data_IF_682615716588
#
_entry.id   IF_682615716588
#
_cell.length_a   1.000
_cell.length_b   1.000
_cell.length_c   1.000
_cell.angle_alpha   90.00
_cell.angle_beta   90.00
_cell.angle_gamma   90.00
#
_symmetry.space_group_name_H-M   'P 1'
#
loop_
_entity.id
_entity.type
_entity.pdbx_description
1 polymer ?
#
# COMPACT_ATOMS: atom_id res chain seq x y z
N UNK A 1 -29.43 5.73 -10.83
CA UNK A 1 -28.64 6.39 -9.43
C UNK A 1 -28.81 6.82 -8.82
N UNK A 2 -28.76 6.60 -7.28
CA UNK A 2 -29.56 6.73 -5.82
C UNK A 2 -29.37 7.91 -5.10
N UNK A 3 -28.73 8.28 -5.26
CA UNK A 3 -27.74 9.76 -4.11
C UNK A 3 -27.63 11.06 -5.42
N UNK A 4 -27.79 12.39 -4.88
CA UNK A 4 -27.81 13.72 -4.84
C UNK A 4 -26.62 14.23 -3.93
N UNK A 5 -26.22 15.31 -4.54
CA UNK A 5 -25.27 16.23 -4.37
C UNK A 5 -25.81 17.31 -3.67
N UNK A 6 -25.89 18.03 -2.60
CA UNK A 6 -26.27 19.33 -2.26
C UNK A 6 -25.74 20.42 -1.69
N UNK A 7 -25.35 21.94 -2.37
CA UNK A 7 -25.12 22.91 -2.25
C UNK A 7 -26.26 23.73 -1.45
N UNK A 8 -26.08 24.27 -0.21
CA UNK A 8 -26.63 24.76 0.28
C UNK A 8 -27.28 26.27 0.01
N UNK A 9 -26.46 26.71 -1.19
CA UNK A 9 -26.61 28.14 -2.06
C UNK A 9 -27.14 27.87 -3.41
N UNK A 10 -26.90 26.58 -3.65
CA UNK A 10 -27.34 26.38 -5.32
C UNK A 10 -28.07 24.95 -5.63
N UNK A 11 -28.69 24.33 -4.27
CA UNK A 11 -29.49 23.44 -4.91
C UNK A 11 -28.89 21.87 -5.39
N UNK A 12 -29.69 21.31 -5.43
CA UNK A 12 -29.61 19.73 -5.98
C UNK A 12 -28.34 19.49 -7.58
N UNK A 13 -27.25 18.61 -7.47
CA UNK A 13 -26.63 18.68 -8.63
C UNK A 13 -26.29 17.10 -9.17
N UNK A 14 -26.07 16.77 -9.94
CA UNK A 14 -25.93 15.25 -10.62
C UNK A 14 -24.76 14.68 -10.01
N UNK A 15 -24.43 13.37 -9.59
CA UNK A 15 -23.78 12.64 -9.44
C UNK A 15 -22.71 12.20 -10.41
N UNK A 16 -22.88 13.00 -12.00
CA UNK A 16 -21.46 12.55 -12.76
C UNK A 16 -20.52 14.13 -12.71
N UNK A 17 -20.83 15.01 -11.78
CA UNK A 17 -20.03 16.29 -11.22
C UNK A 17 -18.89 15.44 -11.22
N UNK A 18 -17.29 16.17 -11.71
CA UNK A 18 -15.94 15.77 -11.82
C UNK A 18 -15.58 16.02 -10.62
N UNK A 19 -15.02 15.06 -9.65
CA UNK A 19 -14.30 15.52 -8.39
C UNK A 19 -13.31 16.40 -8.12
N UNK A 20 -12.57 17.39 -7.83
CA UNK A 20 -11.65 18.22 -7.15
C UNK A 20 -10.36 17.62 -7.45
N UNK A 21 -9.26 17.78 -8.31
CA UNK A 21 -8.22 16.76 -8.58
C UNK A 21 -7.61 17.13 -7.39
N UNK A 22 -7.86 17.64 -6.83
CA UNK A 22 -6.57 18.27 -5.35
C UNK A 22 -7.18 17.18 -4.23
N UNK A 23 -8.42 18.02 -3.51
CA UNK A 23 -8.94 17.73 -3.04
C UNK A 23 -9.85 16.37 -2.70
N UNK A 24 -10.16 15.83 -4.17
CA UNK A 24 -10.95 14.70 -4.41
C UNK A 24 -12.45 14.49 -3.17
N UNK A 25 -12.92 16.12 -3.22
CA UNK A 25 -14.41 16.27 -2.55
C UNK A 25 -15.26 17.00 -4.02
N UNK A 26 -16.12 16.87 -4.23
CA UNK A 26 -17.20 17.46 -4.77
C UNK A 26 -17.42 18.80 -4.41
N UNK A 27 -17.51 20.00 -5.32
CA UNK A 27 -17.52 21.39 -4.68
C UNK A 27 -18.71 21.62 -5.63
N UNK A 28 -19.34 22.54 -5.47
CA UNK A 28 -20.50 23.00 -6.59
C UNK A 28 -19.59 23.70 -7.60
N UNK A 29 -20.20 23.56 -8.71
CA UNK A 29 -19.25 24.59 -9.93
C UNK A 29 -19.69 25.84 -9.89
N UNK A 30 -20.61 26.80 -9.18
CA UNK A 30 -20.89 27.99 -9.14
C UNK A 30 -20.52 28.55 -7.74
N UNK A 31 -20.48 28.43 -6.75
CA UNK A 31 -19.70 28.79 -5.67
C UNK A 31 -18.67 28.25 -4.98
N UNK A 32 -18.11 26.60 -5.52
CA UNK A 32 -16.98 26.25 -5.41
C UNK A 32 -17.18 25.38 -3.83
N UNK A 33 -18.32 25.94 -2.66
CA UNK A 33 -18.21 25.11 -1.83
C UNK A 33 -18.79 23.39 -1.53
N UNK A 34 -18.10 22.87 -0.97
CA UNK A 34 -18.16 21.81 -0.88
C UNK A 34 -19.18 20.78 -0.27
N UNK A 35 -19.64 20.19 -1.22
CA UNK A 35 -21.13 19.51 -1.79
C UNK A 35 -21.63 18.50 -0.30
N UNK A 36 -22.68 18.21 0.26
CA UNK A 36 -22.90 17.41 1.01
C UNK A 36 -23.71 16.09 -0.01
N UNK A 37 -23.48 15.07 0.29
CA UNK A 37 -23.86 13.92 -0.41
C UNK A 37 -25.31 13.16 0.38
N UNK A 38 -26.59 13.40 -0.54
CA UNK A 38 -27.79 13.00 0.38
C UNK A 38 -28.18 12.31 -0.06
N UNK A 39 -27.65 10.89 1.07
CA UNK A 39 -28.19 9.45 0.60
C UNK A 39 -29.65 9.06 1.23
N UNK A 40 -30.51 8.18 0.37
CA UNK A 40 -32.35 7.93 0.59
C UNK A 40 -32.31 6.98 1.84
N UNK A 41 -32.90 7.07 2.67
CA UNK A 41 -32.58 6.30 4.00
C UNK A 41 -32.94 4.89 3.33
N UNK A 42 -32.15 4.29 4.50
CA UNK A 42 -32.29 2.34 3.97
C UNK A 42 -31.15 2.38 2.59
N UNK A 43 -30.37 3.61 2.36
CA UNK A 43 -29.25 3.12 1.44
C UNK A 43 -28.13 2.98 1.91
N UNK A 44 -26.88 2.17 2.03
CA UNK A 44 -25.61 2.59 2.38
C UNK A 44 -24.76 3.75 2.04
N UNK A 45 -24.36 4.43 3.27
CA UNK A 45 -23.59 5.60 3.46
C UNK A 45 -22.56 5.94 2.80
N UNK A 46 -21.94 4.24 2.56
CA UNK A 46 -20.54 4.75 1.72
C UNK A 46 -21.15 5.29 -0.19
N UNK A 47 -22.45 5.04 -0.27
CA UNK A 47 -22.67 5.65 -1.64
C UNK A 47 -22.68 4.43 -2.69
N UNK A 48 -22.39 3.31 -2.37
CA UNK A 48 -22.44 2.47 -3.44
C UNK A 48 -24.25 1.68 -3.61
N UNK A 49 -25.14 1.95 -3.76
CA UNK A 49 -26.33 2.58 -4.03
C UNK A 49 -27.28 0.96 -3.74
N UNK A 50 -26.20 0.20 -2.92
CA UNK A 50 -27.03 -1.25 -2.27
C UNK A 50 -28.27 -0.84 -1.06
N UNK A 51 -28.85 -1.12 -0.70
CA UNK A 51 -29.56 -1.40 0.22
C UNK A 51 -29.41 -2.21 1.40
N UNK A 52 -29.38 -1.68 2.87
CA UNK A 52 -29.04 -1.51 4.23
C UNK A 52 -30.08 -2.53 4.73
N UNK A 53 -29.60 -3.35 5.47
CA UNK A 53 -30.45 -4.57 6.49
C UNK A 53 -30.99 -3.62 7.64
N UNK A 54 -32.20 -4.23 7.95
CA UNK A 54 -32.69 -2.87 9.09
C UNK A 54 -32.16 -4.16 10.54
N UNK A 55 -32.24 -3.19 11.12
CA UNK A 55 -31.12 -3.92 12.65
C UNK A 55 -32.23 -4.92 13.75
N UNK A 56 -32.11 -5.64 13.61
CA UNK A 56 -32.64 -6.83 14.71
C UNK A 56 -32.34 -6.44 16.19
N UNK A 57 -32.02 -5.14 16.33
CA UNK A 57 -31.03 -5.08 18.13
C UNK A 57 -30.11 -3.64 17.98
N UNK A 58 -30.22 -2.67 18.81
CA UNK A 58 -29.77 -2.12 19.30
C UNK A 58 -28.55 -2.17 19.63
N UNK A 59 -27.67 -1.43 18.88
CA UNK A 59 -25.61 -1.12 19.44
C UNK A 59 -25.18 -0.24 19.36
N UNK A 60 -25.11 0.91 20.48
CA UNK A 60 -24.64 1.83 20.31
C UNK A 60 -23.22 2.29 19.85
N UNK A 61 -22.22 0.96 20.12
CA UNK A 61 -21.10 1.14 19.45
C UNK A 61 -20.73 1.50 17.58
N UNK A 62 -21.84 0.37 16.87
CA UNK A 62 -22.25 1.08 15.53
C UNK A 62 -23.30 1.53 15.16
N UNK A 63 -24.11 2.49 15.73
CA UNK A 63 -24.98 3.18 15.59
C UNK A 63 -26.13 2.72 15.03
N UNK A 64 -26.39 1.80 15.82
CA UNK A 64 -27.53 0.65 14.95
C UNK A 64 -28.78 0.86 15.99
N UNK A 65 -29.45 1.03 15.88
CA UNK A 65 -30.90 0.89 15.86
C UNK A 65 -32.19 0.21 16.00
N UNK A 66 -32.44 -0.46 16.83
CA UNK A 66 -33.73 -1.98 16.68
C UNK A 66 -34.82 -1.31 15.22
N UNK A 67 -34.62 -2.04 14.34
CA UNK A 67 -36.25 -1.77 13.29
C UNK A 67 -35.58 -0.59 12.36
N UNK A 68 -34.26 0.00 12.72
CA UNK A 68 -34.13 0.90 11.64
C UNK A 68 -32.96 0.09 10.71
N UNK A 69 -33.11 0.78 8.91
CA UNK A 69 -31.80 0.03 8.35
C UNK A 69 -30.41 0.88 9.31
N UNK A 70 -29.41 -0.36 9.00
CA UNK A 70 -28.37 -0.20 8.87
C UNK A 70 -27.56 1.27 8.10
N UNK A 71 -26.41 1.93 8.61
CA UNK A 71 -25.82 2.53 8.25
C UNK A 71 -24.79 2.63 7.28
N UNK A 72 -24.63 1.46 7.21
CA UNK A 72 -23.89 0.40 6.03
C UNK A 72 -24.06 -0.58 5.80
N UNK A 73 -23.81 -1.26 4.91
CA UNK A 73 -23.61 -2.67 4.45
C UNK A 73 -22.35 -3.40 5.14
N UNK A 74 -22.74 -4.57 5.14
CA UNK A 74 -21.79 -4.95 6.20
C UNK A 74 -20.31 -5.17 5.70
N UNK A 75 -18.91 -4.75 6.04
CA UNK A 75 -17.93 -4.87 5.70
C UNK A 75 -17.96 -2.88 5.09
N UNK A 76 -18.72 -2.32 4.91
CA UNK A 76 -18.62 -1.19 4.07
C UNK A 76 -18.13 0.07 5.18
N UNK A 77 -18.37 -0.30 6.45
CA UNK A 77 -17.98 0.57 7.08
C UNK A 77 -16.54 1.70 6.73
N UNK A 78 -15.70 0.73 6.28
CA UNK A 78 -14.56 1.46 6.42
C UNK A 78 -14.07 1.82 5.01
N UNK A 79 -15.08 1.88 4.08
CA UNK A 79 -14.99 2.61 2.58
C UNK A 79 -14.75 4.35 3.03
N UNK A 80 -15.29 4.77 3.99
CA UNK A 80 -15.36 6.17 3.94
C UNK A 80 -14.18 6.74 5.02
N UNK A 81 -13.32 5.95 5.55
CA UNK A 81 -11.94 6.25 6.19
C UNK A 81 -11.14 6.53 4.92
N UNK A 82 -10.94 7.61 4.46
CA UNK A 82 -10.22 8.68 3.63
C UNK A 82 -9.33 9.62 4.30
N UNK A 83 -8.07 9.80 3.98
CA UNK A 83 -7.01 10.43 4.24
C UNK A 83 -6.30 10.48 5.88
N UNK A 84 -5.83 11.69 6.66
CA UNK A 84 -5.02 11.41 7.39
C UNK A 84 -5.67 10.54 8.46
N UNK A 85 -6.66 10.39 8.99
CA UNK A 85 -7.52 9.53 10.07
C UNK A 85 -7.66 7.74 9.63
N UNK A 86 -6.85 7.82 8.82
CA UNK A 86 -6.90 5.84 8.39
C UNK A 86 -5.80 5.68 8.96
N UNK A 87 -5.47 4.60 9.73
CA UNK A 87 -4.17 3.87 10.27
C UNK A 87 -3.09 3.22 10.03
N UNK A 88 -3.55 3.46 8.12
CA UNK A 88 -2.24 3.15 7.33
C UNK A 88 -1.72 4.49 6.32
N UNK A 89 -2.19 5.91 7.24
CA UNK A 89 -1.84 6.70 6.33
C UNK A 89 -0.36 7.33 6.53
N UNK A 90 0.49 7.47 5.60
CA UNK A 90 1.84 7.77 5.94
C UNK A 90 1.77 8.46 4.55
N UNK A 91 2.39 9.92 4.69
CA UNK A 91 2.97 10.30 3.75
C UNK A 91 2.37 11.10 2.73
N UNK A 92 0.74 10.71 2.38
CA UNK A 92 0.28 11.11 1.68
C UNK A 92 -0.40 10.26 1.15
N UNK A 93 -0.24 8.98 0.77
CA UNK A 93 -0.38 7.94 -0.02
C UNK A 93 -0.86 6.86 1.32
N UNK A 94 -2.70 6.81 0.67
CA UNK A 94 -3.77 5.98 1.29
C UNK A 94 -3.35 4.60 0.66
N UNK A 95 -2.61 3.32 1.47
CA UNK A 95 -2.66 2.04 1.27
C UNK A 95 -3.92 1.40 0.97
N UNK A 96 -4.33 1.66 -0.41
CA UNK A 96 -5.28 0.99 -0.76
C UNK A 96 -5.05 -0.61 -0.87
N UNK A 97 -5.86 -0.78 0.62
CA UNK A 97 -6.16 -2.41 0.19
C UNK A 97 -6.86 -2.68 -0.87
N UNK A 98 -6.75 -3.28 -2.02
CA UNK A 98 -7.98 -3.43 -2.97
C UNK A 98 -8.57 -4.53 -2.33
N UNK A 99 -9.78 -3.90 -2.17
CA UNK A 99 -11.13 -5.08 -1.58
C UNK A 99 -11.41 -5.38 -2.91
N UNK A 100 -10.48 -5.88 -3.86
CA UNK A 100 -10.78 -7.01 -4.85
C UNK A 100 -11.32 -8.37 -3.92
N UNK A 101 -12.47 -8.39 -3.50
CA UNK A 101 -13.40 -9.81 -2.27
C UNK A 101 -12.69 -10.64 -3.14
N UNK A 102 -12.32 -12.19 -2.62
CA UNK A 102 -12.42 -13.18 -2.98
C UNK A 102 -13.65 -13.92 -3.89
N UNK A 103 -14.21 -13.02 -4.82
CA UNK A 103 -15.15 -13.51 -5.84
C UNK A 103 -14.50 -14.93 -6.55
N UNK A 104 -14.96 -16.02 -6.02
CA UNK A 104 -14.50 -17.06 -7.05
C UNK A 104 -13.39 -17.89 -7.19
N UNK A 105 -13.00 -18.27 -6.11
CA UNK A 105 -12.20 -19.63 -6.03
C UNK A 105 -10.69 -19.94 -7.35
N UNK A 106 -10.37 -19.15 -8.44
CA UNK A 106 -9.82 -18.85 -9.17
C UNK A 106 -8.91 -17.99 -9.41
N UNK A 107 -7.59 -18.30 -8.90
CA UNK A 107 -6.27 -18.64 -9.66
C UNK A 107 -5.49 -16.75 -9.23
N UNK A 108 -4.86 -16.45 -8.25
CA UNK A 108 -3.65 -15.89 -8.41
C UNK A 108 -3.48 -14.89 -9.63
N UNK A 109 -3.61 -13.98 -9.54
CA UNK A 109 -3.49 -12.17 -10.33
C UNK A 109 -1.70 -12.62 -10.83
N UNK A 110 -1.61 -12.77 -11.41
CA UNK A 110 -0.58 -13.43 -12.79
C UNK A 110 -0.32 -11.29 -12.73
N UNK A 111 0.84 -10.99 -12.03
CA UNK A 111 1.09 -9.87 -12.54
C UNK A 111 1.36 -9.67 -14.01
N UNK A 112 0.66 -9.01 -14.56
CA UNK A 112 1.06 -8.16 -15.85
C UNK A 112 2.16 -8.34 -16.71
N UNK A 113 3.72 -8.18 -15.76
CA UNK A 113 4.54 -8.99 -15.89
C UNK A 113 5.19 -10.06 -16.38
N UNK A 114 4.26 -10.33 -15.46
CA UNK A 114 4.05 -11.85 -15.89
C UNK A 114 4.27 -12.83 -16.97
N UNK A 115 2.53 -12.40 -17.35
CA UNK A 115 2.08 -12.53 -18.42
C UNK A 115 3.36 -11.79 -19.61
N UNK A 116 3.32 -10.64 -19.26
CA UNK A 116 4.28 -10.63 -20.42
C UNK A 116 5.55 -11.12 -20.95
N UNK A 117 6.06 -11.14 -19.78
CA UNK A 117 7.35 -12.28 -20.01
C UNK A 117 7.50 -13.71 -20.68
N UNK A 118 5.74 -14.38 -20.32
CA UNK A 118 5.64 -15.44 -20.56
C UNK A 118 4.94 -15.17 -22.21
N UNK A 119 4.58 -14.44 -22.63
CA UNK A 119 4.37 -14.38 -24.36
C UNK A 119 5.62 -14.19 -25.05
N UNK A 120 6.48 -13.35 -24.51
CA UNK A 120 8.15 -13.39 -25.34
C UNK A 120 8.76 -14.56 -25.56
N UNK A 121 8.62 -15.07 -24.08
CA UNK A 121 9.20 -16.51 -23.86
C UNK A 121 9.00 -16.99 -24.87
N UNK A 122 7.17 -17.32 -25.50
CA UNK A 122 6.73 -18.06 -26.07
C UNK A 122 6.33 -19.93 -25.07
N UNK A 123 6.74 -19.56 -23.73
CA UNK A 123 6.49 -20.23 -22.99
C UNK A 123 5.82 -19.86 -21.45
N UNK A 124 5.08 -20.52 -20.44
CA UNK A 124 5.22 -20.50 -19.19
C UNK A 124 6.34 -20.25 -18.39
N UNK A 125 6.37 -19.60 -17.44
CA UNK A 125 7.59 -19.65 -16.47
C UNK A 125 7.53 -20.04 -15.51
N UNK A 126 9.06 -21.09 -15.24
CA UNK A 126 8.97 -22.47 -14.54
C UNK A 126 8.81 -21.39 -13.26
N UNK A 127 8.18 -22.89 -12.00
CA UNK A 127 7.73 -22.48 -11.21
C UNK A 127 8.72 -21.71 -9.59
N UNK A 128 10.35 -21.73 -10.45
CA UNK A 128 11.51 -20.91 -9.72
C UNK A 128 11.56 -19.74 -10.29
N UNK A 129 11.18 -19.35 -11.79
CA UNK A 129 11.21 -18.26 -12.72
C UNK A 129 11.16 -17.15 -12.04
N UNK A 130 11.20 -15.92 -11.57
CA UNK A 130 10.69 -14.71 -11.31
C UNK A 130 11.29 -13.80 -12.14
N UNK A 131 10.19 -12.77 -13.02
CA UNK A 131 10.49 -11.46 -13.75
C UNK A 131 10.48 -9.99 -12.68
N UNK A 132 11.64 -10.00 -12.76
CA UNK A 132 12.34 -8.57 -12.20
C UNK A 132 11.92 -7.34 -13.06
N UNK A 133 12.01 -6.10 -12.56
CA UNK A 133 11.85 -4.75 -13.15
C UNK A 133 13.31 -4.26 -13.05
N UNK A 134 13.86 -4.04 -13.85
CA UNK A 134 15.17 -3.15 -14.15
C UNK A 134 15.29 -1.68 -13.48
N UNK A 135 14.25 -1.02 -13.65
CA UNK A 135 14.23 0.62 -13.36
C UNK A 135 13.67 0.48 -11.80
N UNK A 136 13.18 -0.91 -11.26
CA UNK A 136 12.67 -0.50 -9.78
C UNK A 136 11.19 -0.63 -9.79
N UNK A 137 10.63 0.12 -11.14
CA UNK A 137 8.90 0.84 -11.01
C UNK A 137 8.07 -0.09 -11.91
N UNK A 138 7.22 -1.03 -10.73
CA UNK A 138 6.57 -2.57 -10.85
C UNK A 138 5.29 -1.57 -11.84
N UNK A 139 5.14 -0.38 -11.99
CA UNK A 139 3.91 -0.25 -13.31
C UNK A 139 4.77 -0.26 -14.76
N UNK A 140 5.77 0.03 -14.95
CA UNK A 140 6.69 -0.46 -16.08
C UNK A 140 6.89 -1.46 -16.69
N UNK A 141 5.90 -2.00 -17.32
CA UNK A 141 5.81 -3.31 -17.84
C UNK A 141 6.58 -3.53 -19.42
N UNK A 142 7.02 -2.72 -19.65
CA UNK A 142 8.04 -2.98 -20.79
C UNK A 142 8.26 -3.67 -21.04
N UNK A 143 8.52 -4.66 -22.15
CA UNK A 143 9.15 -6.14 -22.30
C UNK A 143 11.33 -6.13 -22.39
N UNK A 144 11.83 -4.66 -22.49
CA UNK A 144 12.98 -3.97 -22.27
C UNK A 144 13.26 -4.24 -20.67
N UNK A 145 12.03 -3.65 -19.97
CA UNK A 145 12.47 -3.63 -18.42
C UNK A 145 11.86 -4.44 -17.16
N UNK A 146 11.94 -6.15 -18.58
CA UNK A 146 11.60 -7.28 -17.51
C UNK A 146 12.87 -8.47 -17.73
N UNK A 147 13.20 -8.35 -16.46
CA UNK A 147 14.59 -9.32 -16.84
C UNK A 147 14.24 -10.74 -15.95
N UNK A 148 14.19 -11.77 -16.24
CA UNK A 148 13.87 -13.28 -15.49
C UNK A 148 14.96 -13.76 -14.96
N UNK A 149 14.78 -13.93 -14.00
CA UNK A 149 15.66 -14.66 -12.91
C UNK A 149 15.29 -15.90 -12.62
N UNK A 150 16.27 -16.60 -12.59
CA UNK A 150 16.40 -18.58 -12.11
C UNK A 150 15.52 -18.44 -11.02
N UNK A 151 15.79 -17.68 -10.26
CA UNK A 151 15.17 -17.89 -8.58
C UNK A 151 14.99 -16.76 -7.72
N UNK A 152 14.87 -17.00 -6.95
CA UNK A 152 14.47 -15.74 -5.57
C UNK A 152 15.74 -15.15 -5.16
N UNK A 153 16.61 -15.98 -5.19
CA UNK A 153 18.23 -15.58 -4.28
C UNK A 153 18.71 -14.18 -5.95
N UNK A 154 18.62 -14.74 -7.01
CA UNK A 154 19.29 -13.97 -8.01
C UNK A 154 18.12 -12.68 -8.26
N UNK A 155 16.93 -12.84 -8.00
CA UNK A 155 15.98 -11.72 -8.63
C UNK A 155 16.63 -10.73 -6.89
N UNK A 156 16.92 -10.97 -5.31
CA UNK A 156 16.66 -10.19 -4.52
C UNK A 156 18.70 -9.90 -4.52
N UNK A 157 19.37 -10.50 -5.08
CA UNK A 157 20.74 -9.38 -5.61
C UNK A 157 20.69 -8.47 -6.51
N UNK A 158 19.95 -8.64 -7.47
CA UNK A 158 19.78 -7.34 -8.51
C UNK A 158 19.14 -6.38 -7.62
N UNK A 159 18.17 -6.49 -6.78
CA UNK A 159 17.70 -5.52 -6.04
C UNK A 159 18.58 -5.01 -5.20
N UNK A 160 19.66 -6.13 -4.19
CA UNK A 160 20.86 -5.35 -3.99
C UNK A 160 21.33 -4.48 -4.74
N UNK A 161 22.09 -5.27 -5.79
CA UNK A 161 23.22 -4.24 -6.53
C UNK A 161 22.31 -2.99 -7.12
N UNK A 162 21.38 -3.01 -7.73
CA UNK A 162 20.71 -2.06 -8.05
C UNK A 162 20.61 -0.46 -6.83
N UNK A 163 20.05 -0.63 -6.02
CA UNK A 163 20.10 0.00 -4.81
C UNK A 163 21.37 0.39 -4.92
N UNK A 164 22.32 -0.06 -4.62
CA UNK A 164 23.87 0.05 -4.14
C UNK A 164 24.31 0.87 -5.64
N UNK A 165 24.14 0.78 -6.58
CA UNK A 165 24.56 1.25 -7.80
C UNK A 165 23.69 2.75 -8.19
N UNK A 166 22.59 2.73 -7.48
CA UNK A 166 22.05 4.43 -7.31
C UNK A 166 22.39 5.12 -6.29
N UNK A 167 22.72 4.36 -5.20
CA UNK A 167 23.03 5.88 -4.09
C UNK A 167 24.92 5.75 -3.75
N UNK A 168 25.90 4.51 -4.52
CA UNK A 168 27.11 5.25 -4.27
C UNK A 168 27.71 5.22 -6.00
N UNK A 169 27.01 4.82 -6.91
CA UNK A 169 27.34 4.10 -8.11
C UNK A 169 28.34 2.59 -8.35
N UNK A 170 28.67 1.79 -7.22
CA UNK A 170 29.28 0.86 -7.11
C UNK A 170 28.24 -0.47 -6.79
N UNK A 171 27.58 -1.12 -8.07
CA UNK A 171 26.77 -2.31 -7.96
C UNK A 171 26.82 -3.36 -6.74
N UNK A 172 28.46 -3.20 -6.49
CA UNK A 172 29.13 -4.49 -5.87
C UNK A 172 29.48 -4.11 -4.20
N UNK A 173 29.40 -3.22 -4.18
CA UNK A 173 29.11 -2.18 -2.51
C UNK A 173 28.16 -2.64 -1.86
N UNK A 174 27.92 -3.37 -0.42
CA UNK A 174 27.08 -3.74 0.52
C UNK A 174 26.65 -2.50 1.68
N UNK A 175 25.45 -2.64 1.83
CA UNK A 175 24.89 -1.54 2.87
C UNK A 175 25.11 -2.67 4.45
N UNK A 176 25.76 -1.92 5.52
CA UNK A 176 25.81 -1.81 6.85
C UNK A 176 24.43 -1.94 7.29
N UNK A 177 23.97 -2.77 8.12
CA UNK A 177 22.64 -2.78 8.62
C UNK A 177 22.50 -1.74 9.88
N UNK A 178 23.70 -1.42 10.56
CA UNK A 178 24.03 -0.64 11.82
C UNK A 178 24.31 1.41 11.02
N UNK A 179 25.18 1.31 10.49
CA UNK A 179 25.62 2.80 10.22
C UNK A 179 24.47 3.05 8.75
N UNK A 180 23.88 2.15 7.75
CA UNK A 180 23.00 2.49 6.39
C UNK A 180 24.03 2.88 5.25
N UNK A 181 25.83 2.82 6.00
CA UNK A 181 26.67 3.04 4.59
C UNK A 181 26.92 2.24 3.79
N UNK A 182 27.10 2.42 2.54
CA UNK A 182 27.42 1.30 1.49
C UNK A 182 28.90 1.31 1.52
N UNK A 183 29.61 0.01 1.66
CA UNK A 183 31.19 -0.18 1.68
C UNK A 183 31.49 -1.03 0.68
N UNK A 184 32.62 -1.34 0.32
CA UNK A 184 33.23 -2.64 -0.36
C UNK A 184 33.23 -3.94 0.81
N UNK A 185 32.33 -5.24 -0.04
CA UNK A 185 32.49 -6.37 0.95
C UNK A 185 33.30 -6.84 1.51
N UNK A 186 34.60 -6.68 1.10
CA UNK A 186 35.66 -7.07 2.03
C UNK A 186 36.01 -6.09 3.05
N UNK A 187 35.47 -4.47 3.39
CA UNK A 187 35.36 -3.96 4.45
C UNK A 187 34.50 -4.26 5.74
N UNK A 188 33.57 -5.55 5.29
CA UNK A 188 32.25 -5.28 5.91
C UNK A 188 32.37 -7.13 6.53
N UNK A 189 31.70 -7.44 7.53
CA UNK A 189 31.56 -8.22 8.16
C UNK A 189 30.04 -9.22 7.65
N UNK A 190 29.96 -10.47 6.39
CA UNK A 190 28.99 -10.83 6.09
C UNK A 190 28.61 -12.08 6.66
N UNK A 191 27.43 -11.96 7.59
CA UNK A 191 27.04 -13.31 8.15
C UNK A 191 26.59 -14.36 7.79
N UNK A 192 26.64 -15.85 8.14
CA UNK A 192 26.13 -17.04 7.15
C UNK A 192 24.45 -16.46 6.92
N UNK A 193 23.89 -15.72 7.95
CA UNK A 193 22.34 -15.04 7.49
C UNK A 193 22.41 -14.40 6.85
N UNK A 194 23.38 -13.63 6.30
CA UNK A 194 23.62 -12.79 4.99
C UNK A 194 23.19 -11.24 5.69
N UNK A 195 23.65 -10.92 6.89
CA UNK A 195 23.77 -9.86 7.40
C UNK A 195 24.94 -9.08 7.47
N UNK A 196 24.72 -8.01 7.01
CA UNK A 196 25.87 -7.12 6.57
C UNK A 196 26.12 -6.08 7.71
N UNK A 197 27.76 -5.96 8.67
CA UNK A 197 27.51 -4.58 8.89
C UNK A 197 29.42 -4.64 9.14
N UNK A 198 29.33 -3.43 9.19
CA UNK A 198 31.22 -2.98 9.67
C UNK A 198 31.05 -4.02 10.73
N UNK A 199 32.37 -3.95 11.33
CA UNK A 199 33.30 -4.89 12.50
C UNK A 199 32.69 -3.37 13.74
N UNK A 200 33.86 -2.28 13.11
CA UNK A 200 33.61 -1.51 14.20
C UNK A 200 31.94 -0.94 14.65
N UNK A 201 31.46 -0.45 13.67
CA UNK A 201 29.74 -0.34 13.96
C UNK A 201 29.23 -1.43 15.10
N UNK A 202 29.50 -2.72 15.19
CA UNK A 202 28.81 -3.69 16.05
C UNK A 202 29.73 -3.18 17.38
N UNK A 203 30.64 -3.10 17.46
CA UNK A 203 31.73 -3.04 18.51
C UNK A 203 31.08 -1.52 19.56
N UNK A 204 30.83 -0.72 18.74
CA UNK A 204 30.12 0.44 19.52
C UNK A 204 28.61 0.44 20.00
N UNK A 205 28.02 -0.63 18.88
CA UNK A 205 26.87 -0.92 19.66
C UNK A 205 26.97 -1.62 21.05
N UNK A 206 27.61 -2.47 20.47
CA UNK A 206 27.85 -3.60 22.13
C UNK A 206 28.24 -2.69 22.87
N UNK A 207 29.04 -1.97 23.27
CA UNK A 207 29.56 -0.76 23.88
C UNK A 207 28.47 0.27 24.62
N UNK A 208 27.63 0.89 24.15
CA UNK A 208 26.18 1.37 24.18
C UNK A 208 25.40 0.79 24.86
N UNK A 209 24.86 -0.63 24.26
CA UNK A 209 23.88 -1.78 24.75
C UNK A 209 24.86 -1.88 26.62
N UNK A 210 26.16 -1.83 26.93
CA UNK A 210 26.54 -2.82 28.44
C UNK A 210 26.13 -1.44 29.00
N UNK A 211 26.65 0.08 28.35
CA UNK A 211 26.77 1.20 29.29
C UNK A 211 24.69 1.63 29.66
N UNK A 212 24.22 1.02 29.13
CA UNK A 212 22.32 1.16 29.26
C UNK A 212 21.79 0.37 29.87
N UNK A 213 22.48 -1.11 29.82
CA UNK A 213 22.56 -1.99 30.87
C UNK A 213 22.79 -2.00 32.56
N UNK A 214 23.99 -1.45 32.56
CA UNK A 214 24.71 -0.90 33.69
C UNK A 214 23.91 -0.18 34.46
N UNK A 215 23.81 1.19 33.35
CA UNK A 215 22.38 2.12 34.44
C UNK A 215 21.37 1.47 34.59
N UNK A 216 20.73 0.65 34.17
CA UNK A 216 19.64 0.55 34.71
C UNK A 216 19.47 -0.66 35.81
N UNK A 217 20.52 -1.60 35.97
CA UNK A 217 21.25 -1.98 36.93
C UNK A 217 21.63 -1.58 38.21
N UNK A 218 21.87 -0.56 38.08
CA UNK A 218 22.16 0.75 39.40
C UNK A 218 21.15 1.56 39.55
N UNK A 219 19.84 1.22 38.86
CA UNK A 219 18.63 2.41 39.35
C UNK A 219 17.80 1.30 40.37
#
# INVERSE_FOLDING_TARGET
MLYTYECLEHGEFDVNLKLDKMTRTRKCPECGEKMGKNIPYGFCQCGCGEKTKISNRTDSKKDWIFGEPRKFVNGHNGRLVTGEKHYSYKDGIIGYRSNDRRSNGIRKRSSLHIQKAEIVLGRKLKKLEIAHHFDGDKLNNANANLIICENQAYHLLLHQRNRAHIVCGNANWRKCVICKQYDDPRNLYISPSNRVRHRSCFNKKQIEWKRGRDYYASL
#
